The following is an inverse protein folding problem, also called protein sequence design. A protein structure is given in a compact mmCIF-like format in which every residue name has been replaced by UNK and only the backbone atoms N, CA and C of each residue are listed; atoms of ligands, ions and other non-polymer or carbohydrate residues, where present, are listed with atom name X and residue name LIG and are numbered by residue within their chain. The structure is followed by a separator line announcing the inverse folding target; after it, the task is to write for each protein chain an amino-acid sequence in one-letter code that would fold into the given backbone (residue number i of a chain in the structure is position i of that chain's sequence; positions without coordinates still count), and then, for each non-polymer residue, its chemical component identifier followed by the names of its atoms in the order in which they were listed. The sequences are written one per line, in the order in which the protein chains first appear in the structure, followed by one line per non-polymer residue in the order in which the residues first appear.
data_IF_246797860602
#
_entry.id   IF_246797860602
#
_cell.length_a   1.000
_cell.length_b   1.000
_cell.length_c   1.000
_cell.angle_alpha   90.00
_cell.angle_beta   90.00
_cell.angle_gamma   90.00
#
_symmetry.space_group_name_H-M   'P 1'
#
loop_
_entity.id
_entity.type
_entity.pdbx_description
1 polymer ?
#
# COMPACT_ATOMS: atom_id res chain seq x y z
N UNK A 1 11.39 18.29 8.43
CA UNK A 1 9.11 18.61 8.37
C UNK A 1 9.39 17.09 7.42
N UNK A 2 8.96 16.36 8.74
CA UNK A 2 8.09 15.14 8.09
C UNK A 2 6.75 15.61 8.02
N UNK A 3 6.33 15.30 6.61
CA UNK A 3 4.75 15.30 6.51
C UNK A 3 4.47 13.71 6.74
N UNK A 4 3.92 13.60 7.62
CA UNK A 4 2.75 12.58 8.49
C UNK A 4 1.78 13.34 7.80
N UNK A 5 0.76 12.50 6.46
CA UNK A 5 -0.73 12.41 6.10
C UNK A 5 -1.48 12.27 7.17
N UNK A 6 -2.25 13.63 7.60
CA UNK A 6 -2.95 13.27 8.46
C UNK A 6 -4.45 12.60 7.94
N UNK A 7 -4.30 10.89 8.44
CA UNK A 7 -5.55 10.45 7.94
C UNK A 7 -7.22 10.69 8.44
N UNK A 8 -7.63 10.88 7.16
CA UNK A 8 -9.49 11.80 7.32
C UNK A 8 -9.90 10.71 8.68
N UNK A 9 -10.17 11.08 9.79
CA UNK A 9 -10.62 10.44 11.11
C UNK A 9 -12.06 10.16 10.68
N UNK A 10 -12.69 9.91 9.37
CA UNK A 10 -13.74 9.59 9.53
C UNK A 10 -14.40 8.65 8.12
N UNK A 11 -14.18 7.62 7.91
CA UNK A 11 -14.33 7.10 6.61
C UNK A 11 -15.92 6.57 6.85
N UNK A 12 -16.86 7.19 6.44
CA UNK A 12 -18.22 6.66 6.52
C UNK A 12 -18.20 5.45 5.34
N UNK A 13 -17.92 4.20 5.93
CA UNK A 13 -18.76 2.62 5.38
C UNK A 13 -20.00 2.31 5.19
N UNK A 14 -20.92 3.31 5.35
CA UNK A 14 -22.15 3.15 4.72
C UNK A 14 -22.70 3.87 4.03
N UNK A 15 -21.91 4.41 3.36
CA UNK A 15 -22.23 5.37 2.01
C UNK A 15 -21.55 4.55 0.79
N UNK A 16 -21.65 4.86 -0.33
CA UNK A 16 -20.72 3.88 -1.28
C UNK A 16 -19.43 4.71 -1.98
N UNK A 17 -19.27 5.99 -1.28
CA UNK A 17 -18.10 7.03 -1.11
C UNK A 17 -17.51 6.27 0.06
N UNK A 18 -17.69 6.11 1.05
CA UNK A 18 -16.68 5.56 2.02
C UNK A 18 -16.16 4.22 1.95
N UNK A 19 -17.27 3.50 1.03
CA UNK A 19 -16.78 2.15 1.08
C UNK A 19 -15.27 2.13 -0.17
N UNK A 20 -15.61 3.23 -0.88
CA UNK A 20 -14.60 3.58 -1.96
C UNK A 20 -13.04 3.85 -1.40
N UNK A 21 -13.46 4.78 -0.33
CA UNK A 21 -12.33 5.26 0.89
C UNK A 21 -11.59 4.28 1.28
N UNK A 22 -12.53 3.72 2.00
CA UNK A 22 -11.92 2.34 2.73
C UNK A 22 -10.77 1.40 2.01
N UNK A 23 -11.90 1.06 0.83
CA UNK A 23 -11.23 -0.40 -0.27
C UNK A 23 -9.43 0.64 -0.66
N UNK A 24 -9.42 1.92 -0.86
CA UNK A 24 -8.40 2.22 -1.06
C UNK A 24 -7.47 2.29 -0.50
N UNK A 25 -7.69 2.59 0.86
CA UNK A 25 -6.86 2.77 1.79
C UNK A 25 -6.14 1.38 2.65
N UNK A 26 -7.00 0.32 2.71
CA UNK A 26 -6.99 -1.09 2.40
C UNK A 26 -5.70 -1.31 1.18
N UNK A 27 -6.27 -1.23 -0.02
CA UNK A 27 -5.29 -1.10 -0.93
C UNK A 27 -3.33 -0.83 -0.63
N UNK A 28 -3.75 0.33 -0.10
CA UNK A 28 -2.41 1.04 -0.09
C UNK A 28 -1.67 0.32 1.45
N UNK A 29 -2.66 0.16 2.09
CA UNK A 29 -1.74 -0.42 3.29
C UNK A 29 -1.43 -2.12 2.67
N UNK A 30 -1.98 -2.85 2.25
CA UNK A 30 -1.61 -4.46 1.75
C UNK A 30 -0.33 -3.47 0.77
N UNK A 31 -0.09 -3.03 -0.32
CA UNK A 31 0.86 -2.81 -1.05
C UNK A 31 1.93 -2.21 -0.50
N UNK A 32 1.89 -1.74 0.66
CA UNK A 32 2.74 -1.20 1.50
C UNK A 32 3.36 -2.14 3.05
N UNK A 33 2.49 -2.65 2.73
CA UNK A 33 2.84 -4.00 4.01
C UNK A 33 4.00 -4.81 3.89
N UNK A 34 4.60 -4.94 2.67
CA UNK A 34 6.22 -4.71 2.68
C UNK A 34 6.58 -3.78 3.21
N UNK A 35 7.52 -4.00 4.32
CA UNK A 35 8.35 -2.58 4.67
C UNK A 35 8.94 -2.21 3.58
N UNK A 36 9.25 -1.13 3.01
CA UNK A 36 10.18 -0.36 1.78
C UNK A 36 11.75 -1.15 2.00
N UNK A 37 11.94 -1.23 3.33
CA UNK A 37 13.12 -2.03 3.40
C UNK A 37 13.19 -3.35 3.31
N UNK A 38 12.11 -4.32 3.30
CA UNK A 38 11.91 -5.59 2.61
C UNK A 38 12.23 -5.84 1.17
N UNK A 39 11.51 -4.88 0.04
CA UNK A 39 11.58 -4.44 -1.37
C UNK A 39 12.96 -4.38 -1.60
N UNK A 40 13.51 -2.92 -0.76
CA UNK A 40 15.21 -2.67 -1.33
C UNK A 40 15.58 -3.85 -0.38
N UNK A 41 15.82 -4.40 0.33
CA UNK A 41 16.37 -6.24 0.62
C UNK A 41 16.64 -6.84 -1.15
N UNK A 42 15.39 -7.01 -1.04
CA UNK A 42 15.15 -7.71 -2.18
C UNK A 42 15.22 -7.15 -3.49
N UNK A 43 15.48 -6.52 -3.70
CA UNK A 43 16.28 -5.24 -5.45
C UNK A 43 17.83 -5.55 -4.68
N UNK A 44 18.07 -5.49 -3.99
CA UNK A 44 19.72 -5.52 -3.33
C UNK A 44 20.00 -7.00 -3.62
N UNK A 45 19.27 -7.84 -3.91
CA UNK A 45 19.69 -9.19 -4.06
C UNK A 45 19.76 -9.38 -5.48
N UNK A 46 19.34 -8.45 -6.06
CA UNK A 46 19.56 -8.43 -7.36
C UNK A 46 17.78 -9.55 -7.98
N UNK A 47 16.94 -9.34 -7.07
CA UNK A 47 15.33 -10.38 -6.98
C UNK A 47 14.64 -9.17 -7.14
N UNK A 48 13.54 -9.64 -8.12
CA UNK A 48 11.99 -9.34 -8.11
C UNK A 48 11.21 -9.39 -6.93
N UNK A 49 10.08 -8.66 -6.57
CA UNK A 49 9.19 -8.99 -5.34
C UNK A 49 8.47 -10.04 -5.87
N UNK A 50 7.77 -10.23 -5.30
CA UNK A 50 6.32 -11.62 -5.60
C UNK A 50 5.51 -10.50 -6.47
N UNK A 51 4.99 -9.61 -6.31
CA UNK A 51 4.25 -8.85 -7.24
C UNK A 51 4.87 -8.32 -8.28
N UNK A 52 5.87 -7.72 -8.57
CA UNK A 52 7.10 -7.76 -10.24
C UNK A 52 7.13 -8.71 -10.84
N UNK A 53 6.94 -9.91 -9.93
CA UNK A 53 6.96 -11.35 -10.73
C UNK A 53 5.53 -11.54 -11.49
N UNK A 54 4.54 -11.52 -10.70
CA UNK A 54 3.44 -11.23 -11.30
C UNK A 54 3.13 -10.25 -12.90
N UNK A 55 3.46 -9.13 -12.41
CA UNK A 55 3.75 -7.98 -13.94
C UNK A 55 4.32 -8.53 -14.89
N UNK A 56 4.97 -9.31 -14.96
CA UNK A 56 5.49 -9.96 -15.93
C UNK A 56 5.13 -11.27 -16.77
N UNK A 57 4.19 -11.66 -16.09
CA UNK A 57 3.46 -12.69 -17.01
C UNK A 57 2.40 -12.35 -17.75
#
# INVERSE_FOLDING_TARGET
MSTEPALPADIDIHTTAGKLADLQRRIEEATHAGSARAVEKQHAKGKLTARERIGLL
#
